data_IF_709454369489
#
_entry.id   IF_709454369489
#
_cell.length_a   1.000
_cell.length_b   1.000
_cell.length_c   1.000
_cell.angle_alpha   90.00
_cell.angle_beta   90.00
_cell.angle_gamma   90.00
#
_symmetry.space_group_name_H-M   'P 1'
#
loop_
_entity.id
_entity.type
_entity.pdbx_description
1 polymer ?
#
# COMPACT_ATOMS: atom_id res chain seq x y z
N UNK A 1 -6.49 -12.67 14.31
CA UNK A 1 -7.11 -11.85 13.23
C UNK A 1 -6.52 -11.60 12.35
N UNK A 2 -6.74 -11.66 10.85
CA UNK A 2 -5.85 -11.38 9.67
C UNK A 2 -6.22 -10.04 8.53
N UNK A 3 -5.18 -9.55 8.78
CA UNK A 3 -5.83 -8.44 8.10
C UNK A 3 -5.01 -8.01 7.04
N UNK A 4 -4.81 -8.31 5.85
CA UNK A 4 -4.42 -7.16 4.38
C UNK A 4 -4.86 -6.11 4.03
N UNK A 5 -3.65 -5.10 4.44
CA UNK A 5 -3.02 -3.79 4.41
C UNK A 5 -2.93 -3.30 3.10
N UNK A 6 -2.64 -4.41 2.41
CA UNK A 6 -2.41 -3.99 0.79
C UNK A 6 -3.09 -5.09 -0.18
N UNK A 7 -4.41 -4.15 -0.09
CA UNK A 7 -5.66 -4.71 -1.11
C UNK A 7 -5.98 -3.87 -2.27
N UNK A 8 -6.49 -3.96 -3.26
CA UNK A 8 -7.05 -2.60 -4.22
C UNK A 8 -8.44 -2.65 -4.25
N UNK A 9 -8.33 -1.47 -4.90
CA UNK A 9 -10.05 -1.45 -5.01
C UNK A 9 -9.99 -0.39 -5.38
N UNK A 10 -11.05 -0.32 -6.71
CA UNK A 10 -11.27 1.06 -7.91
C UNK A 10 -13.02 0.68 -8.04
N UNK A 11 -13.67 1.87 -7.83
CA UNK A 11 -15.30 1.86 -7.79
C UNK A 11 -15.33 1.58 -9.40
N UNK A 12 -16.63 0.79 -9.52
CA UNK A 12 -16.94 0.38 -11.23
C UNK A 12 -17.19 2.15 -11.89
N UNK A 13 -17.37 2.85 -11.47
CA UNK A 13 -17.68 4.13 -11.96
C UNK A 13 -16.90 4.60 -12.33
N UNK A 14 -15.64 4.45 -11.79
CA UNK A 14 -13.82 5.23 -12.06
C UNK A 14 -13.80 4.05 -13.45
N UNK A 15 -13.89 3.01 -13.80
CA UNK A 15 -13.71 2.31 -14.97
C UNK A 15 -14.42 2.92 -15.74
N UNK A 16 -15.59 3.18 -15.82
CA UNK A 16 -16.93 3.44 -16.86
C UNK A 16 -16.34 4.87 -17.12
N UNK A 17 -15.82 5.94 -16.42
CA UNK A 17 -15.28 7.32 -16.69
C UNK A 17 -14.04 7.21 -16.83
N UNK A 18 -13.59 6.42 -16.97
CA UNK A 18 -11.95 6.36 -16.88
C UNK A 18 -11.05 6.84 -18.03
N UNK A 19 -11.78 7.55 -19.12
CA UNK A 19 -11.49 8.09 -20.13
C UNK A 19 -11.58 9.26 -20.11
N UNK A 20 -12.52 10.05 -19.45
CA UNK A 20 -12.85 11.10 -18.89
C UNK A 20 -11.81 11.89 -18.22
N UNK A 21 -11.49 10.97 -16.98
CA UNK A 21 -10.73 11.20 -15.66
C UNK A 21 -9.12 11.43 -15.85
N UNK A 22 -8.80 10.55 -16.78
CA UNK A 22 -7.20 10.64 -17.39
C UNK A 22 -6.79 11.67 -17.86
N UNK A 23 -5.19 12.06 -17.82
CA UNK A 23 -5.03 13.26 -18.38
C UNK A 23 -4.83 12.90 -19.95
N UNK A 24 -5.39 13.86 -20.96
CA UNK A 24 -5.89 13.83 -22.52
C UNK A 24 -4.61 12.96 -23.14
N UNK A 25 -2.95 13.06 -22.56
CA UNK A 25 -1.63 12.55 -23.18
C UNK A 25 -2.09 10.70 -22.62
N UNK A 26 -2.89 10.32 -21.63
CA UNK A 26 -3.09 9.15 -21.11
C UNK A 26 -4.44 8.34 -22.24
N UNK A 27 -4.25 7.45 -23.05
CA UNK A 27 -4.82 6.80 -23.32
C UNK A 27 -5.72 5.57 -22.89
N UNK A 28 -7.08 5.20 -23.21
CA UNK A 28 -7.30 4.24 -22.22
C UNK A 28 -7.81 3.34 -23.40
N UNK A 29 -6.79 1.87 -23.12
CA UNK A 29 -6.71 0.63 -23.76
C UNK A 29 -7.65 -0.84 -23.20
N UNK A 30 -8.63 -0.92 -24.04
CA UNK A 30 -9.26 -2.14 -23.78
C UNK A 30 -9.48 -3.06 -24.35
N UNK A 31 -8.17 -4.26 -24.26
CA UNK A 31 -8.38 -5.06 -25.16
C UNK A 31 -8.23 -6.70 -24.06
N UNK A 32 -8.58 -7.63 -24.52
CA UNK A 32 -9.01 -8.83 -23.99
C UNK A 32 -9.56 -8.94 -22.61
N UNK A 33 -10.55 -8.28 -22.32
CA UNK A 33 -10.92 -7.87 -21.12
C UNK A 33 -10.08 -7.27 -19.67
N UNK A 34 -8.88 -6.93 -20.53
CA UNK A 34 -8.35 -6.22 -19.57
C UNK A 34 -7.99 -4.24 -19.95
N UNK A 35 -8.05 -3.45 -19.06
CA UNK A 35 -7.81 -2.22 -18.92
C UNK A 35 -6.21 -1.57 -18.75
N UNK A 36 -5.81 -0.83 -19.53
CA UNK A 36 -4.38 -0.24 -19.34
C UNK A 36 -4.31 1.12 -19.62
N UNK A 37 -3.58 1.87 -19.38
CA UNK A 37 -3.14 3.62 -19.49
C UNK A 37 -2.27 3.08 -20.40
N UNK A 38 -2.35 3.63 -21.72
CA UNK A 38 -1.00 3.86 -22.52
C UNK A 38 -0.42 5.71 -22.72
N UNK A 39 1.02 5.51 -22.51
CA UNK A 39 0.85 7.29 -22.93
C UNK A 39 1.36 7.30 -24.30
N UNK A 40 0.80 8.30 -24.64
CA UNK A 40 0.48 8.64 -26.12
C UNK A 40 1.33 9.26 -26.79
N UNK A 41 2.72 9.87 -26.11
CA UNK A 41 4.25 10.10 -26.40
C UNK A 41 5.30 9.16 -26.04
N UNK A 42 5.36 8.51 -25.31
CA UNK A 42 6.31 7.35 -24.84
C UNK A 42 5.23 6.25 -25.79
N UNK A 43 4.32 5.98 -25.84
CA UNK A 43 3.86 4.75 -26.10
C UNK A 43 3.80 3.27 -25.37
N UNK A 44 4.36 3.90 -23.84
CA UNK A 44 4.81 3.26 -23.13
C UNK A 44 2.96 2.97 -22.31
N UNK A 45 2.97 1.20 -22.48
CA UNK A 45 1.36 0.82 -21.82
C UNK A 45 1.79 0.42 -20.39
N UNK A 46 1.07 1.02 -19.93
CA UNK A 46 0.73 0.49 -18.43
C UNK A 46 0.42 -1.04 -18.31
N UNK A 47 0.70 -1.69 -16.99
CA UNK A 47 0.35 -2.53 -16.51
C UNK A 47 -1.10 -2.93 -16.50
N UNK A 48 -1.83 -3.79 -17.50
CA UNK A 48 -2.85 -3.84 -17.42
C UNK A 48 -3.53 -4.54 -16.48
N UNK A 49 -4.86 -3.99 -15.99
CA UNK A 49 -5.82 -4.47 -15.05
C UNK A 49 -6.61 -5.67 -15.90
N UNK A 50 -6.14 -6.96 -15.59
CA UNK A 50 -6.78 -7.61 -16.26
C UNK A 50 -8.16 -8.20 -16.12
N UNK A 51 -8.71 -8.15 -15.44
CA UNK A 51 -9.89 -8.47 -14.47
C UNK A 51 -10.68 -7.30 -14.00
N UNK A 52 -11.09 -6.15 -14.48
CA UNK A 52 -11.94 -5.02 -13.47
C UNK A 52 -12.62 -5.36 -12.54
N UNK A 53 -13.32 -6.49 -12.95
CA UNK A 53 -14.36 -6.94 -11.58
C UNK A 53 -13.69 -7.48 -10.63
N UNK A 54 -12.79 -8.17 -10.47
CA UNK A 54 -12.14 -8.06 -9.03
C UNK A 54 -11.44 -7.05 -8.63
N UNK A 55 -11.17 -5.86 -9.25
CA UNK A 55 -11.17 -4.67 -8.37
C UNK A 55 -12.53 -4.15 -7.99
N UNK A 56 -13.34 -3.72 -8.38
CA UNK A 56 -14.86 -3.33 -8.12
C UNK A 56 -16.24 -3.97 -7.63
N UNK A 57 -16.02 -5.47 -7.09
CA UNK A 57 -16.95 -6.27 -6.90
C UNK A 57 -16.64 -6.99 -5.43
N UNK A 58 -17.17 -5.92 -4.74
CA UNK A 58 -17.33 -6.81 -3.42
C UNK A 58 -17.43 -8.10 -3.07
N UNK A 59 -17.90 -9.02 -3.66
CA UNK A 59 -18.63 -9.68 -3.31
C UNK A 59 -17.49 -10.89 -4.04
N UNK A 60 -17.03 -10.89 -4.87
CA UNK A 60 -15.49 -11.56 -5.58
C UNK A 60 -14.29 -11.26 -4.73
N UNK A 61 -14.23 -10.10 -4.34
CA UNK A 61 -13.14 -9.89 -3.21
C UNK A 61 -13.56 -10.32 -1.67
N UNK A 62 -14.83 -10.57 -1.32
CA UNK A 62 -15.26 -11.36 -0.12
C UNK A 62 -14.73 -12.84 -0.54
N UNK A 63 -15.36 -13.35 -1.52
CA UNK A 63 -14.95 -14.65 -1.08
C UNK A 63 -13.59 -15.35 -1.33
N UNK A 64 -12.89 -14.30 -1.75
CA UNK A 64 -11.00 -14.71 -1.97
C UNK A 64 -10.71 -14.30 -0.81
N UNK A 65 -11.05 -13.46 0.15
CA UNK A 65 -10.61 -13.38 1.45
C UNK A 65 -10.94 -13.98 2.60
N UNK A 66 -12.59 -15.13 2.09
CA UNK A 66 -12.80 -16.11 2.56
C UNK A 66 -11.95 -17.24 2.68
N UNK A 67 -11.88 -17.14 1.28
CA UNK A 67 -10.96 -18.46 0.76
C UNK A 67 -9.10 -18.45 1.70
N UNK A 68 -9.11 -17.49 1.52
CA UNK A 68 -7.55 -17.20 2.14
C UNK A 68 -7.61 -17.41 3.39
N UNK A 69 -8.68 -16.75 4.57
CA UNK A 69 -9.02 -16.91 5.75
C UNK A 69 -8.67 -15.70 6.58
N UNK A 70 -8.44 -14.66 5.38
CA UNK A 70 -8.35 -13.30 5.56
C UNK A 70 -9.68 -12.57 6.43
N UNK A 71 -9.39 -11.56 7.51
CA UNK A 71 -10.98 -11.11 8.43
C UNK A 71 -10.96 -9.91 8.07
N UNK A 72 -10.48 -9.09 7.46
CA UNK A 72 -10.62 -7.94 7.20
C UNK A 72 -9.40 -7.36 6.07
N UNK A 73 -9.49 -6.64 5.25
CA UNK A 73 -8.76 -5.84 3.89
C UNK A 73 -8.79 -4.24 4.60
N UNK A 74 -7.64 -3.73 4.18
CA UNK A 74 -7.56 -2.04 4.09
C UNK A 74 -6.66 -1.83 2.72
N UNK A 75 -8.18 -1.32 2.13
CA UNK A 75 -8.04 -1.11 0.76
C UNK A 75 -7.73 0.01 -0.05
N UNK A 76 -7.15 0.63 -1.10
CA UNK A 76 -6.59 1.53 -1.98
C UNK A 76 -6.54 1.54 -2.86
N UNK A 77 -6.53 2.57 -3.85
CA UNK A 77 -6.46 2.53 -5.30
C UNK A 77 -5.00 2.57 -5.81
N UNK A 78 -4.13 1.59 -5.40
CA UNK A 78 -2.84 1.74 -5.80
C UNK A 78 -1.94 2.53 -6.18
N UNK A 79 -1.24 2.72 -7.70
CA UNK A 79 -0.68 3.44 -8.45
C UNK A 79 -0.81 4.63 -9.42
N UNK A 80 -2.19 4.85 -9.06
CA UNK A 80 -2.95 5.86 -10.38
C UNK A 80 -2.82 7.38 -9.87
N UNK A 81 -1.82 8.02 -8.83
CA UNK A 81 -1.71 8.95 -8.30
C UNK A 81 -1.18 10.24 -9.33
N UNK A 82 -0.23 9.71 -10.23
CA UNK A 82 0.50 10.31 -11.15
C UNK A 82 -0.78 11.05 -12.24
N UNK A 83 -1.64 10.58 -12.20
CA UNK A 83 -2.58 11.03 -13.11
C UNK A 83 -3.55 11.51 -12.65
N UNK A 84 -4.04 11.30 -11.16
CA UNK A 84 -5.33 11.57 -10.60
C UNK A 84 -5.62 12.86 -10.86
N UNK A 85 -6.58 13.23 -11.37
CA UNK A 85 -7.38 14.39 -10.72
C UNK A 85 -8.25 14.45 -9.57
N UNK A 86 -8.39 15.86 -9.31
CA UNK A 86 -9.42 15.93 -7.90
C UNK A 86 -10.60 15.06 -8.06
N UNK A 87 -11.13 15.65 -9.27
CA UNK A 87 -12.68 14.48 -9.83
C UNK A 87 -12.29 12.92 -9.72
N UNK A 88 -11.15 12.45 -10.11
CA UNK A 88 -11.05 10.77 -10.11
C UNK A 88 -11.07 10.64 -8.66
N UNK A 89 -10.30 11.99 -7.67
CA UNK A 89 -9.95 11.24 -6.15
C UNK A 89 -11.33 11.15 -5.30
N UNK A 90 -12.30 11.66 -5.90
CA UNK A 90 -13.47 12.17 -5.25
C UNK A 90 -14.28 10.75 -5.75
N UNK A 91 -13.80 10.51 -7.25
CA UNK A 91 -15.17 8.71 -7.09
C UNK A 91 -14.58 7.74 -6.38
N UNK A 92 -13.19 7.35 -6.58
CA UNK A 92 -12.25 6.93 -6.17
C UNK A 92 -13.02 6.56 -4.39
N UNK A 93 -12.86 7.79 -3.46
CA UNK A 93 -12.74 7.80 -2.17
C UNK A 93 -14.55 7.98 -1.86
N UNK A 94 -15.73 8.47 -2.57
CA UNK A 94 -16.92 8.18 -2.60
C UNK A 94 -17.46 6.29 -2.70
N UNK A 95 -16.50 5.70 -4.12
CA UNK A 95 -17.11 4.44 -4.13
C UNK A 95 -15.99 3.37 -2.81
N UNK A 96 -14.88 3.78 -2.11
CA UNK A 96 -14.35 3.63 -1.27
C UNK A 96 -15.38 3.58 0.10
N UNK A 97 -15.88 4.41 0.09
CA UNK A 97 -16.53 4.71 1.61
C UNK A 97 -18.14 3.80 1.66
N UNK A 98 -18.66 4.03 0.25
CA UNK A 98 -19.60 3.16 0.15
C UNK A 98 -19.31 1.68 0.26
N UNK A 99 -18.32 1.25 -0.22
CA UNK A 99 -17.67 -0.11 0.07
C UNK A 99 -17.46 -0.39 1.60
N UNK A 100 -16.94 0.33 2.21
CA UNK A 100 -16.80 0.17 3.94
C UNK A 100 -18.54 0.51 4.63
N UNK A 101 -19.04 1.17 3.98
CA UNK A 101 -20.47 1.69 4.86
C UNK A 101 -21.28 -0.12 4.43
N UNK A 102 -21.00 -0.66 3.80
CA UNK A 102 -22.02 -2.05 3.30
C UNK A 102 -21.31 -2.95 3.75
N UNK A 103 -20.11 -2.96 4.18
CA UNK A 103 -18.58 -4.28 4.63
C UNK A 103 -17.89 -3.53 5.73
N UNK A 104 -18.51 -2.97 6.64
CA UNK A 104 -17.65 -2.34 8.17
C UNK A 104 -16.93 -3.33 8.66
N UNK A 105 -17.17 -4.56 8.72
CA UNK A 105 -16.56 -5.34 9.49
C UNK A 105 -15.31 -6.09 8.63
N UNK A 106 -15.31 -6.23 7.36
CA UNK A 106 -14.72 -6.64 6.26
C UNK A 106 -13.81 -5.70 5.58
N UNK A 107 -14.01 -4.31 5.73
CA UNK A 107 -13.16 -3.54 4.58
C UNK A 107 -13.39 -2.07 5.21
N UNK A 108 -12.09 -1.66 5.33
CA UNK A 108 -11.35 -0.22 5.64
C UNK A 108 -10.75 0.41 4.43
N UNK A 109 -10.91 1.56 3.99
CA UNK A 109 -10.07 2.33 3.23
C UNK A 109 -9.42 3.13 2.93
N UNK A 110 -8.52 3.80 2.11
CA UNK A 110 -7.16 4.80 2.37
C UNK A 110 -7.67 5.73 1.32
N UNK A 111 -7.91 7.10 1.64
CA UNK A 111 -7.92 8.43 0.86
C UNK A 111 -7.15 8.77 -0.02
N UNK A 112 -7.56 8.40 -1.35
CA UNK A 112 -7.07 9.05 -2.94
C UNK A 112 -6.72 10.34 -2.68
N UNK A 113 -5.63 10.75 -3.08
CA UNK A 113 -5.08 12.29 -3.90
C UNK A 113 -4.46 12.78 -4.75
N UNK A 114 -4.03 13.79 -5.46
CA UNK A 114 -3.40 14.45 -6.04
C UNK A 114 -2.27 14.98 -4.83
N UNK A 115 -1.24 14.57 -5.15
CA UNK A 115 -0.15 15.52 -3.57
C UNK A 115 -0.25 16.82 -4.07
N UNK A 116 0.03 17.58 -5.30
CA UNK A 116 -0.13 18.11 -5.76
C UNK A 116 -1.15 19.56 -5.95
N UNK A 117 -2.48 19.72 -5.37
CA UNK A 117 -3.23 19.81 -5.52
C UNK A 117 -3.93 21.04 -4.35
N UNK A 118 -3.08 21.44 -3.95
CA UNK A 118 -3.15 22.34 -2.93
C UNK A 118 -4.15 22.52 -2.00
N UNK A 119 -4.62 23.37 -1.84
CA UNK A 119 -6.05 23.22 -1.11
C UNK A 119 -6.92 22.81 -1.07
N UNK A 120 -7.14 22.23 -2.31
CA UNK A 120 -8.05 21.34 -3.11
C UNK A 120 -7.62 19.48 -2.66
N UNK A 121 -7.27 19.59 -2.45
CA UNK A 121 -6.49 18.23 -1.85
C UNK A 121 -6.40 17.67 -0.77
N UNK A 122 -6.55 18.85 0.37
CA UNK A 122 -6.54 19.62 1.82
C UNK A 122 -8.12 19.10 2.05
N UNK A 123 -8.96 19.73 1.30
CA UNK A 123 -10.49 19.71 1.73
C UNK A 123 -10.82 18.62 1.58
N UNK A 124 -10.28 17.94 0.36
CA UNK A 124 -10.59 16.35 0.06
C UNK A 124 -10.31 15.40 1.00
N UNK A 125 -9.24 15.25 1.87
CA UNK A 125 -8.80 14.60 2.34
C UNK A 125 -9.57 14.56 3.71
N UNK A 126 -9.46 16.04 4.10
CA UNK A 126 -10.94 16.35 5.39
C UNK A 126 -12.25 15.68 4.76
N UNK A 127 -12.65 15.83 3.99
CA UNK A 127 -14.35 15.20 3.29
C UNK A 127 -13.86 13.81 3.29
N UNK A 128 -12.92 13.48 3.02
CA UNK A 128 -13.14 12.03 2.87
C UNK A 128 -12.54 11.06 4.04
N UNK A 129 -11.77 11.18 5.03
CA UNK A 129 -11.36 11.38 6.68
C UNK A 129 -12.85 10.90 7.03
N UNK A 130 -14.12 12.26 7.34
CA UNK A 130 -15.22 12.40 7.29
C UNK A 130 -15.68 11.46 6.65
N UNK A 131 -15.58 10.79 5.68
CA UNK A 131 -16.82 9.16 5.15
C UNK A 131 -15.82 8.10 5.78
N UNK A 132 -15.01 7.96 6.80
CA UNK A 132 -14.66 6.64 7.91
C UNK A 132 -13.47 6.86 6.66
N UNK A 133 -12.75 6.99 5.82
CA UNK A 133 -11.45 6.67 5.65
C UNK A 133 -9.98 6.99 6.14
N UNK A 134 -9.45 6.24 6.73
CA UNK A 134 -8.13 5.39 7.76
C UNK A 134 -6.60 6.34 7.73
N UNK A 135 -6.37 6.27 6.24
CA UNK A 135 -5.26 6.24 5.78
C UNK A 135 -5.02 6.97 4.43
N UNK A 136 -4.00 7.67 4.08
CA UNK A 136 -4.10 8.28 2.89
C UNK A 136 -2.54 7.24 1.84
N UNK A 137 -3.29 7.04 1.24
CA UNK A 137 -2.69 6.42 -0.43
C UNK A 137 -1.81 7.35 -1.76
N UNK A 138 -0.40 6.90 -1.15
CA UNK A 138 0.50 8.15 -1.89
C UNK A 138 1.38 6.95 -2.96
N UNK A 139 1.87 7.39 -3.48
CA UNK A 139 3.00 6.86 -4.35
C UNK A 139 4.69 7.25 -4.73
N UNK A 140 5.41 6.25 -4.47
CA UNK A 140 7.15 6.78 -4.56
C UNK A 140 7.31 7.84 -4.90
N UNK A 141 6.75 7.94 -6.36
CA UNK A 141 6.96 9.43 -6.92
C UNK A 141 5.49 9.75 -7.30
N UNK A 142 5.70 11.53 -7.65
CA UNK A 142 4.07 11.85 -8.75
C UNK A 142 5.11 12.59 -9.12
N UNK A 143 4.97 12.49 -10.38
CA UNK A 143 5.83 13.32 -11.69
C UNK A 143 6.83 13.07 -11.84
N UNK A 144 7.98 12.49 -11.21
CA UNK A 144 8.79 12.07 -11.22
C UNK A 144 9.82 12.46 -10.18
N UNK A 145 8.84 13.19 -9.15
CA UNK A 145 9.59 13.74 -7.60
C UNK A 145 9.35 12.61 -6.74
N UNK A 146 10.45 12.55 -6.20
CA UNK A 146 10.18 11.82 -4.76
C UNK A 146 9.40 12.64 -3.47
N UNK A 147 8.94 11.97 -2.57
CA UNK A 147 8.28 12.87 -1.36
C UNK A 147 8.99 13.95 -0.66
N UNK A 148 10.11 14.15 -0.64
CA UNK A 148 11.20 14.60 -0.07
C UNK A 148 10.77 16.16 -0.68
N UNK A 149 10.29 16.05 -1.86
CA UNK A 149 9.79 17.48 -2.67
C UNK A 149 9.13 18.23 -2.01
N UNK A 150 9.05 19.83 -1.96
CA UNK A 150 8.19 20.67 -1.13
C UNK A 150 6.77 20.58 -1.50
N UNK A 151 6.47 20.02 -2.76
CA UNK A 151 5.37 20.01 -3.27
C UNK A 151 3.79 18.99 -2.53
N UNK A 152 4.92 17.70 -1.64
CA UNK A 152 4.55 16.88 -1.08
C UNK A 152 4.33 17.87 0.59
N UNK A 153 4.86 18.73 0.71
CA UNK A 153 5.23 19.02 2.49
C UNK A 153 3.36 19.71 2.84
N UNK A 154 2.82 19.92 2.03
CA UNK A 154 1.32 20.27 2.38
C UNK A 154 0.35 19.31 2.88
N UNK A 155 0.83 18.01 1.57
CA UNK A 155 -0.16 16.67 2.34
C UNK A 155 0.43 16.28 3.73
N UNK A 156 1.69 16.29 3.78
CA UNK A 156 2.62 15.60 5.08
C UNK A 156 2.21 16.49 6.49
N UNK A 157 2.05 17.80 6.46
CA UNK A 157 1.52 18.54 7.28
C UNK A 157 0.22 17.99 7.84
N UNK A 158 -0.98 17.98 6.75
CA UNK A 158 -2.00 17.72 6.44
C UNK A 158 -2.37 16.26 7.23
N UNK A 159 -1.62 14.86 6.75
CA UNK A 159 -1.63 14.02 7.45
C UNK A 159 -1.19 13.83 8.85
N UNK A 160 -0.31 14.93 9.30
CA UNK A 160 0.12 14.33 10.41
C UNK A 160 -0.81 15.24 11.23
N UNK A 161 -1.44 16.63 10.92
CA UNK A 161 -2.31 17.47 11.74
C UNK A 161 -3.88 16.34 11.93
N UNK A 162 -4.04 15.82 11.30
CA UNK A 162 -5.21 14.80 10.82
C UNK A 162 -4.87 13.44 11.83
N UNK A 163 -3.53 13.00 12.25
CA UNK A 163 -3.32 11.69 12.32
C UNK A 163 -3.86 10.28 11.83
N UNK A 164 -3.48 10.89 10.40
CA UNK A 164 -3.45 9.99 9.02
C UNK A 164 -2.22 9.15 8.82
N UNK A 165 -1.77 8.10 9.09
CA UNK A 165 -0.89 7.32 8.61
C UNK A 165 -0.68 7.30 6.97
N UNK A 166 -0.13 7.33 5.97
CA UNK A 166 0.24 7.28 5.17
C UNK A 166 0.96 6.01 4.43
N UNK A 167 -0.03 5.36 3.61
CA UNK A 167 0.72 4.29 2.85
C UNK A 167 1.51 4.59 1.36
N UNK A 168 2.86 4.39 1.60
CA UNK A 168 3.34 4.64 -0.18
C UNK A 168 3.64 3.08 -0.92
N UNK A 169 3.20 3.24 -2.10
CA UNK A 169 2.73 2.20 -3.04
C UNK A 169 3.95 2.70 -3.88
N UNK A 170 4.66 1.63 -4.60
CA UNK A 170 5.24 1.96 -6.00
C UNK A 170 4.54 2.90 -6.96
N UNK A 171 5.42 3.88 -7.51
CA UNK A 171 4.27 4.76 -8.92
C UNK A 171 4.37 3.60 -9.80
N UNK A 172 3.54 4.10 -10.64
CA UNK A 172 3.10 3.05 -12.05
C UNK A 172 4.02 2.55 -12.53
N UNK A 173 5.19 3.78 -13.04
CA UNK A 173 6.37 4.00 -13.64
C UNK A 173 7.67 4.44 -12.59
N UNK A 174 8.30 3.78 -12.83
CA UNK A 174 9.71 4.08 -11.95
C UNK A 174 10.33 5.09 -12.60
N UNK A 175 11.12 6.34 -12.30
CA UNK A 175 11.65 7.49 -12.97
C UNK A 175 13.45 7.09 -13.15
N UNK A 176 13.65 5.81 -12.93
CA UNK A 176 14.65 4.86 -12.83
C UNK A 176 14.90 4.86 -14.48
N UNK A 177 16.44 4.64 -14.95
CA UNK A 177 16.92 4.44 -16.26
C UNK A 177 17.13 3.24 -16.72
N UNK A 178 16.88 2.71 -17.99
CA UNK A 178 17.06 1.27 -18.38
C UNK A 178 16.40 0.34 -17.73
N UNK A 179 15.23 0.43 -17.19
CA UNK A 179 14.27 0.02 -17.31
C UNK A 179 13.33 -1.07 -17.77
N UNK A 180 13.44 -0.64 -19.09
CA UNK A 180 12.31 -0.81 -20.20
C UNK A 180 12.23 -1.98 -20.85
N UNK A 181 13.55 -3.03 -20.27
CA UNK A 181 13.47 -4.33 -21.01
C UNK A 181 13.20 -5.50 -20.00
N UNK A 182 13.04 -6.44 -20.20
CA UNK A 182 13.08 -7.67 -19.48
C UNK A 182 11.98 -7.45 -18.36
N UNK A 183 10.77 -6.70 -17.91
CA UNK A 183 10.32 -6.18 -16.73
C UNK A 183 10.70 -5.61 -16.08
N UNK A 184 12.48 -5.08 -16.46
CA UNK A 184 13.20 -5.05 -14.99
C UNK A 184 12.35 -3.86 -14.24
N UNK A 185 11.72 -2.72 -14.60
CA UNK A 185 10.91 -1.71 -13.82
C UNK A 185 10.38 -2.53 -12.74
N UNK A 186 9.56 -3.47 -13.19
CA UNK A 186 8.52 -4.36 -11.78
C UNK A 186 9.35 -5.19 -11.21
N UNK A 187 10.09 -5.51 -11.98
CA UNK A 187 11.83 -6.44 -10.75
C UNK A 187 12.62 -5.57 -9.89
N UNK A 188 12.95 -4.38 -10.19
CA UNK A 188 14.04 -3.82 -9.90
C UNK A 188 13.90 -2.39 -9.65
N UNK A 189 13.32 -2.27 -10.45
CA UNK A 189 12.93 -0.73 -10.23
C UNK A 189 12.21 -0.13 -9.54
N UNK A 190 10.88 -1.03 -9.02
CA UNK A 190 10.23 -0.67 -7.66
C UNK A 190 10.53 -0.60 -6.73
N UNK A 191 11.00 -1.95 -6.18
CA UNK A 191 12.09 -2.11 -5.24
C UNK A 191 13.23 -0.88 -4.96
N UNK A 192 13.81 -1.09 -6.05
CA UNK A 192 14.81 0.53 -6.02
C UNK A 192 14.19 1.68 -5.78
N UNK A 193 13.01 2.24 -6.08
CA UNK A 193 12.48 3.61 -6.07
C UNK A 193 11.84 3.71 -4.80
N UNK A 194 11.02 2.36 -4.39
CA UNK A 194 10.84 1.89 -2.67
C UNK A 194 11.91 2.98 -1.43
N UNK A 195 13.31 2.28 -1.90
CA UNK A 195 14.32 2.45 -1.13
C UNK A 195 14.81 3.68 -1.28
N UNK A 196 15.00 4.52 -2.28
CA UNK A 196 14.52 5.75 -3.00
C UNK A 196 13.70 7.05 -2.21
N UNK A 197 13.14 6.55 -2.31
CA UNK A 197 11.70 6.72 -1.71
C UNK A 197 11.44 7.32 0.15
N UNK A 198 11.89 6.28 0.60
CA UNK A 198 12.48 6.33 2.18
C UNK A 198 13.78 6.99 2.21
N UNK A 199 15.09 6.63 1.93
CA UNK A 199 15.84 7.61 1.58
C UNK A 199 15.88 8.92 2.12
N UNK A 200 15.06 9.41 0.31
CA UNK A 200 14.92 10.38 0.54
C UNK A 200 14.11 11.33 1.96
N UNK A 201 13.00 10.86 2.44
CA UNK A 201 11.99 11.60 3.44
C UNK A 201 13.03 11.28 4.53
N UNK A 202 13.78 10.16 5.00
CA UNK A 202 14.57 9.86 6.00
C UNK A 202 15.59 11.31 6.32
N UNK A 203 16.71 11.39 4.66
CA UNK A 203 17.53 12.10 5.06
C UNK A 203 17.33 13.34 4.41
N UNK A 204 16.14 13.67 4.07
CA UNK A 204 15.66 14.89 3.98
C UNK A 204 14.78 15.92 5.08
N UNK A 205 14.63 14.95 5.94
CA UNK A 205 14.20 15.71 7.59
C UNK A 205 13.13 15.43 7.63
N UNK A 206 12.35 14.80 6.73
CA UNK A 206 10.61 15.34 7.08
C UNK A 206 9.59 14.11 7.92
N UNK A 207 10.29 13.19 8.56
CA UNK A 207 10.44 13.00 9.80
C UNK A 207 10.73 13.54 10.96
N UNK A 208 11.85 14.90 10.90
CA UNK A 208 12.03 15.53 11.89
C UNK A 208 11.19 16.56 12.39
N UNK A 209 10.69 16.74 10.82
CA UNK A 209 9.93 18.24 10.97
C UNK A 209 8.55 18.02 11.45
N UNK A 210 8.19 16.62 11.48
CA UNK A 210 6.61 16.26 11.56
C UNK A 210 6.83 14.70 12.22
N UNK A 211 6.91 14.57 13.45
CA UNK A 211 7.27 13.74 14.47
C UNK A 211 6.12 12.50 14.61
N UNK A 212 5.70 13.26 14.78
CA UNK A 212 3.75 12.41 14.52
C UNK A 212 3.67 11.61 13.17
N UNK A 213 4.40 11.68 12.09
CA UNK A 213 3.87 11.22 10.97
C UNK A 213 4.65 9.64 10.82
N UNK A 214 3.71 8.58 10.43
CA UNK A 214 3.88 7.46 10.37
C UNK A 214 3.77 7.49 8.84
N UNK A 215 4.64 6.62 8.43
CA UNK A 215 4.37 5.75 7.11
C UNK A 215 4.57 4.10 7.09
N UNK A 216 3.62 3.78 6.54
CA UNK A 216 3.99 2.01 5.61
C UNK A 216 4.07 2.07 4.21
N UNK A 217 5.30 1.84 4.13
CA UNK A 217 5.69 1.43 2.78
C UNK A 217 5.44 0.05 2.17
N UNK A 218 5.39 0.05 1.22
CA UNK A 218 4.73 -1.62 0.03
C UNK A 218 5.89 -2.20 0.05
N UNK A 219 5.60 -3.69 -0.14
CA UNK A 219 6.75 -4.49 -0.43
C UNK A 219 7.82 -4.83 -0.13
N UNK A 220 7.68 -4.72 1.38
CA UNK A 220 8.98 -4.82 2.52
C UNK A 220 9.66 -3.71 2.40
N UNK A 221 8.95 -1.92 1.78
CA UNK A 221 10.02 -1.05 1.62
C UNK A 221 10.72 -1.05 1.05
N UNK A 222 10.42 -2.17 -0.74
CA UNK A 222 11.94 -2.95 -1.52
C UNK A 222 13.22 -3.66 -0.86
N UNK A 223 14.09 -2.98 -0.56
CA UNK A 223 15.98 -3.58 -0.61
C UNK A 223 15.95 -2.88 0.67
N UNK A 224 15.18 -1.83 1.21
CA UNK A 224 15.40 -1.54 2.21
C UNK A 224 15.97 -1.77 4.01
N UNK A 225 15.45 -2.50 4.48
CA UNK A 225 15.61 -3.18 5.46
C UNK A 225 17.47 -4.00 5.33
N UNK A 226 17.83 -4.47 4.21
CA UNK A 226 19.12 -4.93 4.43
C UNK A 226 20.10 -3.96 4.10
N UNK A 227 19.55 -2.57 3.07
CA UNK A 227 20.38 -1.78 2.26
C UNK A 227 20.67 -0.44 3.70
N UNK A 228 19.72 -0.42 4.49
CA UNK A 228 19.59 0.70 5.52
C UNK A 228 20.68 0.64 6.21
N UNK A 229 21.52 0.09 7.09
CA UNK A 229 22.52 -0.01 7.64
C UNK A 229 23.74 0.84 6.77
N UNK A 230 23.51 0.29 5.42
CA UNK A 230 24.73 1.11 4.65
C UNK A 230 24.68 2.65 4.32
N UNK A 231 23.14 2.61 4.62
CA UNK A 231 22.95 4.07 4.46
C UNK A 231 23.03 4.90 5.27
N UNK A 232 23.24 4.31 6.71
CA UNK A 232 23.53 4.95 8.14
C UNK A 232 24.86 5.06 8.74
N UNK A 233 25.13 3.65 8.44
CA UNK A 233 26.82 3.77 9.42
C UNK A 233 27.66 4.15 8.02
N UNK A 234 27.22 4.11 6.41
CA UNK A 234 28.36 4.18 5.79
C UNK A 234 28.77 5.92 5.40
N UNK A 235 27.76 6.30 5.71
CA UNK A 235 28.23 7.79 5.52
C UNK A 235 28.04 8.99 6.45
N UNK A 236 28.53 8.25 7.98
CA UNK A 236 29.22 9.31 8.78
C UNK A 236 30.00 9.95 8.38
N UNK A 237 30.12 10.84 8.05
CA UNK A 237 31.09 12.02 7.63
C UNK A 237 31.56 12.18 6.14
N UNK A 238 30.86 11.20 5.10
CA UNK A 238 31.70 11.44 3.82
C UNK A 238 30.45 12.57 3.21
N UNK A 239 29.39 12.48 3.04
CA UNK A 239 28.57 13.35 2.54
C UNK A 239 27.76 14.23 2.84
N UNK A 240 28.11 14.53 3.95
CA UNK A 240 26.99 15.73 4.81
C UNK A 240 25.40 15.29 5.11
N UNK A 241 25.65 14.23 5.03
CA UNK A 241 24.24 13.05 5.57
C UNK A 241 24.20 13.59 7.22
N UNK A 242 22.83 14.16 7.16
CA UNK A 242 22.50 14.51 8.59
C UNK A 242 22.82 13.66 9.83
N UNK A 243 22.91 14.22 11.32
CA UNK A 243 23.08 13.60 11.99
C UNK A 243 22.14 13.60 13.04
N UNK A 244 20.97 12.48 12.48
CA UNK A 244 19.60 12.21 12.90
C UNK A 244 19.65 10.53 14.03
N UNK A 245 18.87 10.80 14.99
CA UNK A 245 18.78 9.61 15.09
C UNK A 245 17.50 8.25 14.81
N UNK A 246 18.59 7.96 13.59
CA UNK A 246 18.01 6.50 12.62
C UNK A 246 17.19 5.86 13.28
N UNK A 247 17.69 5.01 14.31
CA UNK A 247 16.65 4.04 15.07
C UNK A 247 15.66 4.73 15.74
N UNK A 248 14.99 6.40 15.76
CA UNK A 248 13.94 6.36 16.41
C UNK A 248 13.17 7.12 14.95
N UNK A 249 13.91 7.60 14.23
CA UNK A 249 12.83 7.32 12.75
C UNK A 249 12.47 6.12 12.58
N UNK A 250 13.14 5.02 12.54
CA UNK A 250 12.85 3.65 12.07
C UNK A 250 11.50 3.68 12.89
N UNK A 251 11.15 4.08 14.12
CA UNK A 251 9.93 3.25 14.39
C UNK A 251 8.61 3.90 14.08
N UNK A 252 8.74 4.88 13.29
CA UNK A 252 8.06 5.38 12.32
C UNK A 252 7.50 4.56 10.42
N UNK A 253 8.58 3.97 10.89
CA UNK A 253 8.30 3.77 9.47
C UNK A 253 8.19 2.43 9.77
N UNK A 254 6.76 1.84 8.77
CA UNK A 254 6.43 0.56 8.82
C UNK A 254 6.50 -0.26 7.13
N UNK A 255 6.45 -1.45 7.22
CA UNK A 255 6.65 -2.20 5.16
C UNK A 255 5.47 -3.42 5.85
N UNK A 256 5.05 -3.49 4.90
CA UNK A 256 3.95 -4.44 4.57
C UNK A 256 4.57 -5.88 4.04
N UNK A 257 4.33 -6.94 3.88
CA UNK A 257 4.71 -8.37 3.42
C UNK A 257 4.31 -8.59 1.86
N UNK A 258 3.53 -7.62 0.97
CA UNK A 258 3.52 -8.01 -0.37
C UNK A 258 4.37 -7.65 -1.11
N UNK A 259 4.39 -8.80 -2.34
CA UNK A 259 3.11 -9.47 -2.74
C UNK A 259 3.83 -10.77 -2.41
N UNK A 260 2.64 -11.74 -1.90
CA UNK A 260 3.14 -13.17 -1.59
C UNK A 260 3.80 -13.81 -2.52
N UNK A 261 4.03 -13.49 -3.98
CA UNK A 261 4.76 -14.38 -5.32
C UNK A 261 6.13 -13.83 -5.30
N UNK A 262 6.68 -13.17 -4.70
CA UNK A 262 7.74 -12.26 -4.51
C UNK A 262 8.81 -12.65 -3.69
N UNK A 263 8.13 -12.42 -2.42
CA UNK A 263 8.57 -12.89 -0.83
C UNK A 263 8.78 -14.35 -0.85
N UNK A 264 9.83 -15.11 0.20
CA UNK A 264 9.27 -15.97 1.03
C UNK A 264 9.45 -15.69 2.00
N UNK A 265 9.19 -17.07 3.35
CA UNK A 265 9.42 -16.66 4.67
C UNK A 265 10.55 -16.18 4.89
N UNK A 266 11.72 -16.23 4.37
CA UNK A 266 13.00 -16.01 4.22
C UNK A 266 13.05 -14.18 4.21
N UNK A 267 12.83 -13.77 3.08
CA UNK A 267 12.80 -12.50 3.24
C UNK A 267 11.60 -11.80 4.53
N UNK A 268 10.78 -12.37 4.12
CA UNK A 268 9.76 -11.36 5.80
C UNK A 268 10.95 -11.80 6.71
N UNK A 269 11.48 -12.71 6.95
CA UNK A 269 12.26 -13.09 8.63
C UNK A 269 13.46 -11.92 8.47
N UNK A 270 13.71 -12.41 7.52
CA UNK A 270 15.47 -11.31 7.16
C UNK A 270 14.67 -9.75 7.76
N UNK A 271 13.72 -9.51 7.11
CA UNK A 271 13.27 -7.82 7.29
C UNK A 271 12.27 -7.98 8.48
N UNK A 272 12.01 -8.72 9.50
CA UNK A 272 11.91 -8.80 10.86
C UNK A 272 13.04 -8.87 11.84
N UNK A 273 13.43 -9.45 11.03
CA UNK A 273 15.49 -9.32 12.18
C UNK A 273 15.80 -8.21 12.32
N UNK A 274 15.71 -7.53 10.98
CA UNK A 274 16.25 -5.91 10.89
C UNK A 274 15.66 -4.77 11.08
N UNK A 275 14.27 -4.84 11.32
CA UNK A 275 13.25 -3.91 11.64
C UNK A 275 12.53 -4.16 12.79
N UNK A 276 12.23 -5.12 13.19
CA UNK A 276 11.37 -5.61 14.09
C UNK A 276 9.63 -5.93 13.54
N UNK A 277 9.35 -7.24 14.04
CA UNK A 277 8.06 -7.26 13.49
C UNK A 277 6.88 -6.35 13.97
N UNK A 278 6.61 -5.84 15.00
CA UNK A 278 6.48 -4.45 15.22
C UNK A 278 5.85 -3.56 14.55
N UNK A 279 6.82 -3.55 13.00
CA UNK A 279 6.66 -2.48 12.00
C UNK A 279 6.59 -3.03 10.55
N UNK A 280 5.84 -4.78 10.94
CA UNK A 280 5.85 -5.18 10.02
C UNK A 280 4.19 -5.69 9.65
N UNK A 281 3.08 -5.03 8.37
CA UNK A 281 2.35 -5.15 8.29
C UNK A 281 1.78 -6.74 7.32
N UNK A 282 0.82 -7.59 6.92
CA UNK A 282 0.32 -8.24 6.33
C UNK A 282 -0.42 -7.89 5.11
N UNK A 283 0.73 -7.77 3.78
CA UNK A 283 -0.05 -7.81 2.60
C UNK A 283 -0.33 -8.49 1.40
N UNK A 284 -0.86 -8.36 0.51
CA UNK A 284 -1.41 -9.13 -0.48
C UNK A 284 -1.00 -8.83 -1.96
N UNK A 285 -1.23 -7.76 -1.75
CA UNK A 285 -0.90 -7.13 -3.69
C UNK A 285 -1.79 -7.90 -4.67
N UNK A 286 -3.26 -7.93 -3.65
CA UNK A 286 -4.40 -8.59 -4.35
C UNK A 286 -5.20 -7.02 -5.10
N UNK A 287 -5.72 -7.69 -6.58
CA UNK A 287 -5.94 -8.80 -7.37
C UNK A 287 -4.61 -9.02 -8.41
N UNK A 288 -3.46 -8.40 -8.09
CA UNK A 288 -2.38 -7.75 -9.49
C UNK A 288 -1.32 -8.93 -8.98
N UNK A 289 -2.28 -10.17 -10.16
CA UNK A 289 -1.80 -11.48 -9.67
C UNK A 289 -2.44 -12.27 -11.37
N UNK A 290 -1.70 -13.29 -12.00
CA UNK A 290 -2.65 -13.87 -12.88
C UNK A 290 -4.05 -15.13 -11.74
N UNK A 291 -3.74 -14.91 -10.56
CA UNK A 291 -4.36 -16.09 -9.93
C UNK A 291 -4.50 -15.31 -8.16
N UNK A 292 -5.83 -14.08 -8.60
CA UNK A 292 -5.78 -13.08 -7.62
C UNK A 292 -6.39 -13.87 -6.18
N UNK A 293 -7.00 -14.78 -5.99
CA UNK A 293 -7.37 -16.11 -4.99
C UNK A 293 -6.26 -16.47 -4.58
N UNK A 294 -5.33 -17.01 -5.55
CA UNK A 294 -4.00 -17.63 -4.92
C UNK A 294 -3.31 -16.64 -4.28
N UNK A 295 -2.68 -15.61 -4.60
CA UNK A 295 -2.10 -14.60 -4.33
C UNK A 295 -2.06 -13.81 -2.38
N UNK A 296 -3.77 -14.20 -2.69
CA UNK A 296 -3.95 -14.03 -1.00
C UNK A 296 -4.01 -14.97 0.29
N UNK A 297 -3.87 -15.92 -0.64
CA UNK A 297 -3.15 -17.20 0.49
C UNK A 297 -1.88 -17.38 0.58
N UNK A 298 -0.98 -17.09 -0.37
CA UNK A 298 0.30 -17.03 -0.71
C UNK A 298 0.74 -16.37 0.00
N UNK A 299 0.34 -15.20 0.61
CA UNK A 299 0.80 -14.36 1.52
C UNK A 299 0.61 -14.17 2.60
N UNK A 300 -0.55 -15.02 3.32
CA UNK A 300 -1.37 -15.69 4.56
C UNK A 300 -0.04 -16.73 4.49
N UNK A 301 0.11 -17.67 3.96
CA UNK A 301 0.81 -18.93 4.36
C UNK A 301 2.47 -18.38 4.46
N UNK A 302 2.89 -17.12 3.22
CA UNK A 302 4.38 -16.77 3.75
C UNK A 302 5.18 -16.59 5.25
N UNK A 303 4.13 -15.68 5.89
CA UNK A 303 3.75 -15.28 6.63
C UNK A 303 3.94 -16.41 7.83
N UNK A 304 2.97 -17.47 7.88
CA UNK A 304 2.51 -18.52 8.78
C UNK A 304 4.10 -19.30 8.47
N UNK A 305 4.63 -19.63 7.65
CA UNK A 305 5.57 -20.16 7.36
C UNK A 305 7.26 -19.67 7.36
N UNK A 306 6.54 -18.60 8.18
CA UNK A 306 8.30 -18.17 9.00
C UNK A 306 8.80 -18.90 10.12
N UNK A 307 9.73 -18.96 11.02
CA UNK A 307 10.35 -19.16 11.86
C UNK A 307 10.14 -17.71 13.25
N UNK A 308 9.57 -17.40 13.13
CA UNK A 308 9.26 -15.87 13.75
C UNK A 308 7.81 -16.85 15.18
N UNK A 309 7.84 -15.94 16.18
CA UNK A 309 7.56 -17.03 17.26
C UNK A 309 5.82 -16.58 17.02
N UNK A 310 5.20 -16.78 17.68
CA UNK A 310 3.48 -16.41 17.53
C UNK A 310 2.89 -14.92 17.84
N UNK A 311 3.85 -14.79 18.38
CA UNK A 311 3.45 -13.47 19.33
C UNK A 311 3.90 -12.41 18.04
N UNK A 312 5.15 -12.82 17.43
CA UNK A 312 5.35 -11.30 16.27
C UNK A 312 4.89 -11.82 14.73
N UNK A 313 3.92 -12.99 14.69
CA UNK A 313 3.38 -13.28 13.58
C UNK A 313 1.79 -12.93 13.93
N UNK A 314 1.35 -12.56 15.18
CA UNK A 314 0.01 -11.96 15.47
C UNK A 314 0.35 -10.42 15.11
N UNK A 315 1.18 -9.84 15.83
CA UNK A 315 1.56 -8.18 15.10
C UNK A 315 2.13 -8.44 13.70
N UNK A 316 2.10 -9.30 13.26
CA UNK A 316 2.30 -9.14 11.39
C UNK A 316 1.02 -9.10 10.92
N UNK A 317 0.42 -9.87 11.36
CA UNK A 317 -1.30 -11.06 10.78
C UNK A 317 -2.25 -9.57 11.08
N UNK A 318 -2.02 -8.63 12.42
CA UNK A 318 -2.80 -7.71 12.96
C UNK A 318 -3.03 -6.68 13.63
N UNK A 319 -2.25 -7.22 14.30
CA UNK A 319 -2.49 -6.26 15.74
C UNK A 319 -1.42 -4.73 15.25
N UNK A 320 -0.72 -4.63 14.45
CA UNK A 320 0.24 -3.80 13.85
C UNK A 320 -0.90 -2.72 13.42
N UNK A 321 -1.79 -3.18 12.13
CA UNK A 321 -3.01 -2.93 11.14
C UNK A 321 -3.65 -2.39 12.27
N UNK A 322 -4.65 -2.89 13.37
CA UNK A 322 -5.10 -2.41 14.05
C UNK A 322 -4.73 -0.93 14.87
N UNK A 323 -3.49 -1.17 15.18
CA UNK A 323 -2.87 0.06 15.93
C UNK A 323 -2.28 1.29 14.89
N UNK A 324 -2.34 1.25 13.80
CA UNK A 324 -1.05 1.88 12.93
C UNK A 324 -2.95 2.70 12.06
N UNK A 325 -3.66 1.56 11.66
CA UNK A 325 -4.78 2.28 11.38
C UNK A 325 -6.09 2.80 12.03
N UNK A 326 -6.23 2.82 13.64
CA UNK A 326 -6.64 2.97 14.37
C UNK A 326 -7.76 2.17 14.68
N UNK A 327 -8.02 0.80 14.04
CA UNK A 327 -9.22 -0.61 14.05
C UNK A 327 -9.59 -1.31 15.18
N UNK A 328 -9.63 -0.33 16.17
CA UNK A 328 -9.63 -0.91 17.61
C UNK A 328 -11.22 -1.95 17.94
N UNK A 329 -12.30 -1.34 16.72
CA UNK A 329 -13.33 -1.67 17.04
C UNK A 329 -13.29 -2.95 16.19
N UNK A 330 -12.31 -3.47 15.61
CA UNK A 330 -12.60 -5.17 14.76
C UNK A 330 -11.79 -6.07 16.45
N UNK A 331 -10.83 -5.29 17.26
CA UNK A 331 -10.36 -6.36 17.97
C UNK A 331 -11.79 -6.47 19.44
N UNK A 332 -12.79 -5.69 19.38
CA UNK A 332 -13.65 -6.15 20.35
C UNK A 332 -14.80 -7.30 19.98
N UNK A 333 -15.18 -7.26 18.81
CA UNK A 333 -16.08 -8.44 18.69
C UNK A 333 -15.26 -9.61 18.05
N UNK A 334 -14.34 -10.11 18.97
CA UNK A 334 -13.77 -11.78 19.43
C UNK A 334 -14.93 -12.54 19.57
N UNK A 335 -16.22 -12.55 19.46
CA UNK A 335 -16.97 -13.38 19.79
C UNK A 335 -17.14 -14.50 17.87
N UNK A 336 -16.73 -13.61 17.35
CA UNK A 336 -17.20 -14.10 16.16
C UNK A 336 -16.08 -15.12 15.25
N UNK A 337 -14.53 -15.79 16.14
CA UNK A 337 -13.87 -16.77 15.47
C UNK A 337 -14.04 -18.16 16.18
N UNK A 338 -15.11 -17.79 17.29
CA UNK A 338 -15.63 -19.58 17.69
C UNK A 338 -16.44 -20.45 16.63
N UNK A 339 -17.09 -19.83 15.88
CA UNK A 339 -17.83 -20.51 15.11
C UNK A 339 -17.95 -20.95 13.84
N UNK A 340 -17.01 -20.72 13.42
CA UNK A 340 -16.08 -20.88 11.64
C UNK A 340 -15.50 -22.86 12.49
N UNK A 341 -16.09 -23.56 11.98
CA UNK A 341 -16.17 -25.19 12.42
C UNK A 341 -15.03 -25.70 11.31
N UNK A 342 -14.15 -26.19 12.06
CA UNK A 342 -13.15 -26.64 11.12
C UNK A 342 -14.40 -28.28 11.17
N UNK A 343 -14.23 -28.53 9.84
CA UNK A 343 -14.91 -30.21 9.77
C UNK A 343 -14.27 -30.81 10.43
N UNK A 344 -14.73 -31.48 11.55
CA UNK A 344 -13.91 -32.95 12.42
C UNK A 344 -14.01 -34.05 11.12
N UNK A 345 -13.13 -34.20 10.36
CA UNK A 345 -12.78 -35.71 9.72
C UNK A 345 -13.39 -36.57 10.41
N UNK A 346 -14.12 -37.40 9.84
CA UNK A 346 -14.92 -38.38 10.92
C UNK A 346 -13.68 -40.11 9.78
N UNK A 347 -13.01 -40.32 11.07
CA UNK A 347 -12.33 -41.59 10.24
C UNK A 347 -13.34 -42.32 10.56
N UNK A 348 -13.13 -43.51 9.04
CA UNK A 348 -14.00 -44.94 9.38
C UNK A 348 -12.86 -45.74 8.12
#
# INVERSE_FOLDING_TARGET
MIIDVHHHFLPKRFFDEMGALLPSDIEVVWENGSVAGRDRHSGYTFTPIRNPTDWYDADTQLRAMDAAGIDHAVVSAACYQDWMTIEAARIINDGSADLVSRHPDRFSAMISVPPDHGEDMVREIGRARELGLCAINLTTTHRGRYPDHKDFRLLFETAAGLKLPIYVHPSWRTPLPNMDRWDLDRAIGKPTDLNLAIANLMLGGTFQQLPDLQMLFAHLGGSFPVTMRRLFYGQRGWLGVPDYDYPALLKRLFVDTAPGMWWSPVEIECAARIIGASQMLMGSDYPLSNDPAGVLKLAVDNVRGTHLSDAEKRQIFGDNAIALFGLAHLATDSSRTADRGVPRDRCC
#
